data_IF_402949981862
#
_entry.id   IF_402949981862
#
_cell.length_a   1.000
_cell.length_b   1.000
_cell.length_c   1.000
_cell.angle_alpha   90.00
_cell.angle_beta   90.00
_cell.angle_gamma   90.00
#
_symmetry.space_group_name_H-M   'P 1'
#
loop_
_entity.id
_entity.type
_entity.pdbx_description
1 polymer ?
#
# COMPACT_ATOMS: atom_id res chain seq x y z
N UNK A 1 15.55 -27.10 27.90
CA UNK A 1 13.71 -26.30 27.72
C UNK A 1 13.00 -27.80 26.40
N UNK A 2 11.70 -27.65 26.94
CA UNK A 2 10.82 -28.64 26.10
C UNK A 2 10.69 -27.49 24.93
N UNK A 3 10.67 -27.90 23.38
CA UNK A 3 10.63 -27.47 22.52
C UNK A 3 9.65 -26.99 22.40
N UNK A 4 8.94 -25.64 21.79
CA UNK A 4 7.37 -24.35 21.24
C UNK A 4 7.57 -24.84 19.87
N UNK A 5 6.22 -25.34 19.35
CA UNK A 5 5.55 -25.44 17.94
C UNK A 5 5.07 -24.26 18.07
N UNK A 6 5.26 -23.61 16.91
CA UNK A 6 3.83 -22.36 16.29
C UNK A 6 3.99 -22.84 14.79
N UNK A 7 2.02 -22.98 14.66
CA UNK A 7 1.82 -23.49 13.79
C UNK A 7 0.80 -22.44 13.14
N UNK A 8 1.08 -21.81 12.03
CA UNK A 8 0.43 -20.41 11.73
C UNK A 8 -0.67 -21.24 10.12
N UNK A 9 -1.79 -21.02 10.23
CA UNK A 9 -2.79 -21.84 9.98
C UNK A 9 -3.85 -20.32 8.97
N UNK A 10 -2.48 -20.07 7.95
CA UNK A 10 -2.87 -18.71 7.52
C UNK A 10 -3.96 -18.66 6.22
N UNK A 11 -4.92 -17.64 5.93
CA UNK A 11 -5.91 -17.90 5.06
C UNK A 11 -7.15 -18.83 5.96
N UNK A 12 -7.04 -19.33 6.96
CA UNK A 12 -8.44 -19.86 7.55
C UNK A 12 -8.20 -19.27 9.03
N UNK A 13 -10.01 -18.57 8.89
CA UNK A 13 -10.70 -17.61 10.01
C UNK A 13 -11.80 -17.73 9.88
N UNK A 14 -13.11 -17.28 11.19
CA UNK A 14 -14.16 -17.57 11.57
C UNK A 14 -15.30 -17.21 10.63
N UNK A 15 -15.84 -17.93 9.77
CA UNK A 15 -16.71 -17.76 9.02
C UNK A 15 -18.52 -17.09 9.18
N UNK A 16 -19.12 -17.23 8.42
CA UNK A 16 -20.48 -16.90 8.68
C UNK A 16 -21.80 -18.36 9.49
N UNK A 17 -20.88 -19.55 9.31
CA UNK A 17 -21.73 -20.42 9.91
C UNK A 17 -22.65 -21.06 8.32
N UNK A 18 -22.45 -20.59 7.50
CA UNK A 18 -23.33 -20.97 5.94
C UNK A 18 -22.80 -22.00 5.32
N UNK A 19 -23.51 -22.52 4.23
CA UNK A 19 -23.00 -23.27 3.51
C UNK A 19 -21.80 -23.15 2.70
N UNK A 20 -20.81 -22.39 2.88
CA UNK A 20 -19.94 -21.56 2.19
C UNK A 20 -18.55 -22.45 2.88
N UNK A 21 -19.02 -22.11 4.27
CA UNK A 21 -17.98 -22.07 6.01
C UNK A 21 -17.58 -23.72 5.85
N UNK A 22 -16.78 -23.49 5.02
CA UNK A 22 -16.11 -25.22 5.04
C UNK A 22 -15.25 -25.60 6.16
N UNK A 23 -14.87 -24.39 6.93
CA UNK A 23 -14.08 -24.59 8.22
C UNK A 23 -14.94 -24.58 9.27
N UNK A 24 -16.46 -24.41 9.27
CA UNK A 24 -17.37 -24.92 10.35
C UNK A 24 -18.05 -25.98 10.40
N UNK A 25 -17.97 -26.76 8.71
CA UNK A 25 -18.39 -28.07 7.98
C UNK A 25 -17.93 -29.17 8.21
N UNK A 26 -16.45 -28.46 8.76
CA UNK A 26 -14.92 -29.50 8.86
C UNK A 26 -15.22 -30.37 10.11
N UNK A 27 -14.53 -31.41 10.34
CA UNK A 27 -14.52 -32.11 11.35
C UNK A 27 -12.88 -31.96 11.99
N UNK A 28 -13.44 -30.57 13.14
CA UNK A 28 -12.38 -30.12 13.57
C UNK A 28 -11.91 -29.89 15.39
N UNK A 29 -11.60 -30.92 15.72
CA UNK A 29 -12.11 -31.34 16.78
C UNK A 29 -11.28 -30.57 18.04
N UNK A 30 -9.69 -30.23 17.68
CA UNK A 30 -8.80 -29.74 18.22
C UNK A 30 -8.93 -28.07 17.73
N UNK A 31 -9.47 -27.75 16.92
CA UNK A 31 -9.25 -26.15 16.53
C UNK A 31 -10.60 -25.51 16.84
N UNK A 32 -11.76 -26.50 17.40
CA UNK A 32 -12.71 -26.05 17.51
C UNK A 32 -13.04 -25.96 19.56
N UNK A 33 -11.75 -25.82 20.12
CA UNK A 33 -11.29 -26.17 21.61
C UNK A 33 -11.56 -24.18 22.08
N UNK A 34 -11.77 -24.08 23.21
CA UNK A 34 -12.09 -22.49 23.37
C UNK A 34 -10.70 -21.95 22.56
N UNK A 35 -10.59 -20.46 22.48
CA UNK A 35 -9.53 -19.82 21.79
C UNK A 35 -9.71 -18.75 22.37
N UNK A 36 -8.54 -17.76 22.10
CA UNK A 36 -8.68 -16.20 22.10
C UNK A 36 -8.64 -15.47 20.65
N UNK A 37 -9.32 -14.57 20.50
CA UNK A 37 -9.56 -14.11 19.47
C UNK A 37 -8.18 -12.62 19.84
N UNK A 38 -7.29 -12.51 18.83
CA UNK A 38 -6.55 -11.09 18.48
C UNK A 38 -7.10 -10.60 17.63
N UNK A 39 -7.03 -9.01 17.47
CA UNK A 39 -6.97 -8.33 16.44
C UNK A 39 -6.20 -8.12 15.33
N UNK A 40 -6.21 -8.30 14.34
CA UNK A 40 -5.09 -8.48 13.19
C UNK A 40 -5.26 -7.39 12.14
N UNK A 41 -5.57 -6.42 12.63
CA UNK A 41 -5.66 -5.27 11.56
C UNK A 41 -5.71 -4.31 12.30
N UNK A 42 -5.47 -2.99 11.71
CA UNK A 42 -5.84 -1.38 12.29
C UNK A 42 -4.37 -1.15 13.25
N UNK A 43 -4.61 -0.47 14.35
CA UNK A 43 -3.85 -0.39 15.35
C UNK A 43 -3.05 -1.02 15.89
N UNK A 44 -3.85 -1.78 16.13
CA UNK A 44 -3.80 -3.12 17.06
C UNK A 44 -2.61 -4.08 16.40
N UNK A 45 -2.07 -3.89 14.98
CA UNK A 45 -0.97 -4.24 14.34
C UNK A 45 0.02 -3.52 14.07
N UNK A 46 0.11 -2.31 14.47
CA UNK A 46 0.84 -1.02 13.99
C UNK A 46 0.75 -0.35 12.46
N UNK A 47 -0.82 -0.57 12.19
CA UNK A 47 -1.21 0.42 10.83
C UNK A 47 -2.05 1.65 11.62
N UNK A 48 -1.81 2.34 10.07
CA UNK A 48 -2.18 4.08 10.38
C UNK A 48 -3.59 3.86 11.37
N UNK A 49 -4.43 3.56 10.77
CA UNK A 49 -5.72 3.17 11.69
C UNK A 49 -6.54 1.97 11.52
N UNK A 50 -7.72 2.12 12.73
CA UNK A 50 -8.43 1.00 12.74
C UNK A 50 -9.18 0.37 11.46
N UNK A 51 -9.25 1.66 10.40
CA UNK A 51 -10.05 1.05 9.32
C UNK A 51 -9.20 0.48 7.92
N UNK A 52 -7.48 0.23 8.62
CA UNK A 52 -6.44 -0.54 7.32
C UNK A 52 -6.76 -1.42 8.12
N UNK A 53 -6.62 -2.38 6.91
CA UNK A 53 -6.48 -3.85 6.35
C UNK A 53 -5.65 -4.44 6.88
N UNK A 54 -5.29 -5.49 7.66
CA UNK A 54 -3.82 -6.04 8.14
C UNK A 54 -3.70 -7.60 6.97
N UNK A 55 -2.40 -7.87 6.80
CA UNK A 55 -1.99 -8.85 5.96
C UNK A 55 -1.28 -9.80 6.44
N UNK A 56 -0.97 -10.61 5.99
CA UNK A 56 0.09 -11.65 6.30
C UNK A 56 1.79 -10.97 6.79
N UNK A 57 2.17 -10.21 6.31
CA UNK A 57 3.17 -9.22 6.81
C UNK A 57 3.69 -9.04 7.59
N UNK A 58 2.22 -7.91 7.70
CA UNK A 58 2.32 -7.53 9.02
C UNK A 58 1.88 -7.88 10.07
N UNK A 59 1.20 -9.35 10.13
CA UNK A 59 0.64 -10.47 10.59
C UNK A 59 2.34 -11.03 11.26
N UNK A 60 3.09 -11.42 10.41
CA UNK A 60 4.18 -11.96 10.47
C UNK A 60 4.69 -11.49 11.25
N UNK A 61 5.24 -9.92 11.09
CA UNK A 61 6.39 -9.44 11.46
C UNK A 61 5.40 -8.93 13.26
N UNK A 62 4.74 -8.71 13.60
CA UNK A 62 3.50 -8.70 14.99
C UNK A 62 4.18 -9.69 15.93
N UNK A 63 3.95 -10.87 15.07
CA UNK A 63 4.17 -12.21 15.52
C UNK A 63 5.68 -12.71 16.37
N UNK A 64 6.44 -12.28 15.15
CA UNK A 64 7.98 -12.41 15.11
C UNK A 64 8.59 -11.79 15.97
N UNK A 65 8.31 -10.11 15.94
CA UNK A 65 8.42 -8.86 16.99
C UNK A 65 8.31 -9.12 18.44
N UNK A 66 6.88 -9.67 18.56
CA UNK A 66 6.38 -9.92 20.07
C UNK A 66 5.77 -8.67 20.36
N UNK A 67 5.43 -8.21 19.96
CA UNK A 67 5.46 -6.52 19.69
C UNK A 67 4.69 -5.55 18.70
N UNK A 68 3.60 -5.06 19.19
CA UNK A 68 3.15 -4.05 18.13
C UNK A 68 4.12 -2.55 17.71
N UNK A 69 4.26 -2.31 16.98
CA UNK A 69 5.13 -1.53 16.50
C UNK A 69 4.99 -0.94 15.12
N UNK A 70 5.16 0.41 15.01
CA UNK A 70 4.89 1.22 13.56
C UNK A 70 5.53 0.20 12.03
N UNK A 71 4.05 -0.01 11.08
CA UNK A 71 4.36 -0.89 9.95
C UNK A 71 4.85 0.27 9.19
N UNK A 72 5.41 -0.51 7.90
CA UNK A 72 5.74 0.70 6.58
C UNK A 72 4.72 1.35 6.34
N UNK A 73 3.55 1.37 6.28
CA UNK A 73 2.86 2.42 5.48
C UNK A 73 2.19 3.32 6.97
N UNK A 74 2.81 3.10 7.86
CA UNK A 74 2.51 4.73 9.50
C UNK A 74 3.94 4.85 8.89
N UNK A 75 5.27 4.36 8.93
CA UNK A 75 6.08 4.90 8.76
C UNK A 75 6.44 5.92 7.97
N UNK A 76 5.70 5.46 6.82
CA UNK A 76 6.15 6.58 5.06
C UNK A 76 4.87 7.65 5.51
N UNK A 77 4.00 7.70 5.96
CA UNK A 77 3.02 8.24 6.77
C UNK A 77 3.47 9.72 7.48
N UNK A 78 4.10 9.20 8.56
CA UNK A 78 4.99 10.03 9.59
C UNK A 78 6.04 10.55 9.13
N UNK A 79 6.96 10.13 8.48
CA UNK A 79 8.13 10.64 7.73
C UNK A 79 8.21 11.86 6.38
N UNK A 80 6.24 11.26 6.15
CA UNK A 80 6.05 12.55 4.88
C UNK A 80 5.82 13.89 6.00
N UNK A 81 4.99 13.66 6.57
CA UNK A 81 4.01 14.55 7.67
C UNK A 81 5.51 15.47 8.49
N UNK A 82 6.22 14.51 8.94
CA UNK A 82 7.03 15.06 9.74
C UNK A 82 8.40 16.00 8.82
N UNK A 83 8.23 15.85 7.75
CA UNK A 83 9.14 16.34 6.23
C UNK A 83 10.54 15.14 6.35
N UNK A 84 10.87 14.14 7.41
CA UNK A 84 12.20 13.71 7.41
C UNK A 84 12.47 13.03 6.06
N UNK A 85 11.53 12.05 5.43
CA UNK A 85 11.57 11.25 4.15
C UNK A 85 12.29 12.88 3.34
N UNK A 86 12.01 14.44 2.91
CA UNK A 86 12.23 15.15 2.17
C UNK A 86 13.81 16.03 2.69
N UNK A 87 14.18 15.24 3.83
CA UNK A 87 15.43 15.77 4.53
C UNK A 87 16.26 14.55 4.44
N UNK A 88 15.96 13.37 4.27
CA UNK A 88 17.22 12.24 3.47
C UNK A 88 17.80 13.06 2.21
N UNK A 89 18.69 12.22 2.73
CA UNK A 89 20.11 12.27 1.54
C UNK A 89 19.60 11.25 0.32
N UNK A 90 18.52 10.45 0.60
CA UNK A 90 18.19 10.02 -0.90
C UNK A 90 17.25 10.79 -1.78
N UNK A 91 15.96 11.53 -1.08
CA UNK A 91 15.66 12.59 -1.45
C UNK A 91 16.57 13.74 -2.04
N UNK A 92 16.88 14.32 -1.43
CA UNK A 92 17.70 15.31 -1.70
C UNK A 92 18.73 15.17 -2.88
N UNK A 93 19.44 13.84 -3.05
CA UNK A 93 20.22 13.70 -4.02
C UNK A 93 19.47 13.51 -5.28
N UNK A 94 18.28 12.99 -5.28
CA UNK A 94 17.36 12.47 -6.44
C UNK A 94 16.58 14.17 -6.89
N UNK A 95 16.54 14.81 -5.91
CA UNK A 95 15.68 15.80 -6.15
C UNK A 95 16.92 17.19 -6.78
N UNK A 96 18.47 17.31 -6.23
CA UNK A 96 18.95 17.81 -6.97
C UNK A 96 19.88 17.20 -8.29
N UNK A 97 19.54 16.17 -8.63
CA UNK A 97 19.88 15.42 -9.98
C UNK A 97 19.16 16.20 -11.04
N UNK A 98 17.80 15.87 -10.33
CA UNK A 98 16.56 16.39 -11.58
C UNK A 98 16.93 17.84 -12.05
N UNK A 99 17.21 18.93 -10.82
CA UNK A 99 17.44 20.05 -11.36
C UNK A 99 18.50 20.57 -11.59
N UNK A 100 19.72 19.89 -11.56
CA UNK A 100 20.96 19.92 -12.47
C UNK A 100 20.74 19.40 -13.61
N UNK A 101 20.34 18.27 -13.74
CA UNK A 101 20.28 17.88 -15.37
C UNK A 101 18.86 17.91 -16.10
N UNK A 102 18.13 18.43 -15.79
CA UNK A 102 16.51 19.24 -16.16
C UNK A 102 15.86 17.94 -16.80
N UNK A 103 16.26 16.68 -15.99
CA UNK A 103 15.43 15.49 -15.66
C UNK A 103 13.90 15.54 -15.41
N UNK A 104 13.70 14.73 -16.08
CA UNK A 104 12.57 14.11 -15.16
C UNK A 104 12.30 13.31 -13.86
N UNK A 105 11.89 13.47 -13.21
CA UNK A 105 11.27 12.48 -11.97
C UNK A 105 10.61 11.39 -11.89
N UNK A 106 10.73 10.54 -12.29
CA UNK A 106 9.79 9.28 -12.21
C UNK A 106 9.44 8.92 -11.01
N UNK A 107 7.57 8.37 -10.77
CA UNK A 107 7.27 8.06 -9.64
C UNK A 107 6.18 6.82 -10.20
N UNK A 108 6.90 5.40 -9.76
CA UNK A 108 5.90 4.68 -10.25
C UNK A 108 5.81 3.64 -8.94
N UNK A 109 4.21 3.48 -9.16
CA UNK A 109 3.52 2.88 -7.87
C UNK A 109 1.81 2.56 -7.98
N UNK A 110 1.25 1.74 -7.24
CA UNK A 110 0.10 1.26 -7.41
C UNK A 110 -0.78 2.49 -6.87
N UNK A 111 -2.08 3.14 -7.98
CA UNK A 111 -2.63 4.16 -7.77
C UNK A 111 -4.11 3.93 -6.90
N UNK A 112 -3.70 4.06 -5.35
CA UNK A 112 -4.98 3.47 -4.77
C UNK A 112 -4.89 3.98 -3.41
N UNK A 113 -5.97 4.52 -2.84
CA UNK A 113 -6.10 4.49 -0.91
C UNK A 113 -6.87 3.14 -0.11
N UNK A 114 -6.36 1.83 -0.49
CA UNK A 114 -6.47 0.92 0.10
C UNK A 114 -5.35 0.36 1.13
N UNK A 115 -4.31 1.41 1.22
CA UNK A 115 -3.17 1.22 2.05
C UNK A 115 -2.84 0.15 2.66
N UNK A 116 -2.31 -1.13 1.60
CA UNK A 116 -2.02 -2.14 1.65
C UNK A 116 -0.40 -1.83 0.96
N UNK A 117 -0.46 -1.55 -0.22
CA UNK A 117 1.18 -1.73 -0.77
C UNK A 117 1.53 -0.05 -0.73
N UNK A 118 0.67 0.73 -0.83
CA UNK A 118 0.80 2.32 -1.36
C UNK A 118 -0.05 3.23 -1.12
N UNK A 119 -0.62 4.33 -0.86
CA UNK A 119 -1.81 5.18 -0.48
C UNK A 119 -1.27 6.68 -1.52
N UNK A 120 -2.58 6.98 -2.34
CA UNK A 120 -2.26 8.19 -3.26
C UNK A 120 -2.20 9.39 -2.46
N UNK A 121 -2.22 9.89 -1.27
CA UNK A 121 -1.76 10.93 -0.34
C UNK A 121 -0.27 10.77 -0.23
N UNK A 122 0.42 9.75 -0.49
CA UNK A 122 2.24 9.82 -0.23
C UNK A 122 2.46 10.40 -1.88
N UNK A 123 1.57 9.96 -2.76
CA UNK A 123 2.01 10.44 -4.20
C UNK A 123 1.66 11.68 -4.53
N UNK A 124 0.75 12.09 -4.08
CA UNK A 124 0.32 13.71 -3.91
C UNK A 124 1.45 14.50 -2.96
N UNK A 125 1.79 14.07 -1.93
CA UNK A 125 2.94 14.84 -1.23
C UNK A 125 3.97 14.72 -1.60
N UNK A 126 4.46 13.95 -2.48
CA UNK A 126 5.52 13.53 -3.39
C UNK A 126 5.45 15.12 -4.54
N UNK A 127 4.48 14.88 -5.40
CA UNK A 127 4.24 16.02 -6.59
C UNK A 127 4.15 17.26 -6.14
N UNK A 128 3.56 17.42 -4.61
CA UNK A 128 3.69 18.98 -4.58
C UNK A 128 5.18 19.62 -4.15
N UNK A 129 5.68 17.88 -3.01
CA UNK A 129 7.37 18.83 -2.54
C UNK A 129 8.02 18.76 -4.32
N UNK A 130 7.56 17.89 -4.99
CA UNK A 130 8.81 18.22 -6.15
C UNK A 130 8.52 19.72 -7.16
N UNK A 131 7.15 20.35 -6.79
CA UNK A 131 7.26 21.44 -7.42
C UNK A 131 7.46 22.69 -6.50
N UNK A 132 7.42 22.38 -5.05
CA UNK A 132 8.03 23.40 -4.40
C UNK A 132 9.94 23.48 -4.31
N UNK A 133 10.50 22.33 -4.83
CA UNK A 133 11.80 22.38 -5.22
C UNK A 133 12.11 22.48 -6.07
N UNK A 134 11.21 23.01 -6.96
CA UNK A 134 11.61 23.44 -8.51
C UNK A 134 11.53 22.17 -9.40
N UNK A 135 11.59 20.79 -9.63
CA UNK A 135 11.35 19.68 -10.35
C UNK A 135 10.67 20.24 -11.61
N UNK A 136 10.91 20.78 -12.51
CA UNK A 136 10.23 21.03 -13.68
C UNK A 136 8.91 20.17 -14.73
N UNK A 137 9.91 18.77 -14.22
CA UNK A 137 9.08 17.39 -14.92
C UNK A 137 8.90 16.36 -13.55
N UNK A 138 8.04 15.61 -13.97
CA UNK A 138 7.40 14.36 -13.03
C UNK A 138 6.82 13.49 -14.16
N UNK A 139 7.31 12.49 -13.85
CA UNK A 139 6.03 11.34 -14.62
C UNK A 139 5.79 10.37 -14.01
N UNK A 140 4.49 10.03 -14.02
CA UNK A 140 3.57 9.14 -12.76
C UNK A 140 3.79 7.78 -13.87
N UNK A 141 3.78 6.76 -13.50
CA UNK A 141 4.02 5.07 -14.10
C UNK A 141 2.64 4.63 -12.71
N UNK A 142 1.71 4.61 -13.57
CA UNK A 142 0.63 3.99 -12.44
C UNK A 142 0.05 2.96 -12.64
N UNK A 143 -0.04 2.18 -11.31
CA UNK A 143 -0.40 0.91 -11.81
C UNK A 143 -1.98 0.65 -11.07
N UNK A 144 -2.80 0.47 -11.67
CA UNK A 144 -4.79 0.46 -11.57
C UNK A 144 -5.11 -0.42 -10.10
N UNK A 145 -5.55 -0.51 -9.38
CA UNK A 145 -5.67 -1.61 -8.30
C UNK A 145 -6.74 -2.82 -8.36
N UNK A 146 -7.73 -2.66 -8.00
CA UNK A 146 -9.54 -3.20 -8.39
C UNK A 146 -9.30 -4.26 -7.52
N UNK A 147 -8.09 -4.68 -6.45
CA UNK A 147 -8.13 -5.72 -5.55
C UNK A 147 -7.67 -4.97 -4.41
N UNK A 148 -7.50 -4.02 -3.92
CA UNK A 148 -7.40 -3.81 -2.44
C UNK A 148 -8.56 -2.65 -1.89
N UNK A 149 -8.88 -2.31 -3.20
CA UNK A 149 -10.28 -1.50 -3.73
C UNK A 149 -11.35 -1.94 -4.38
N UNK A 150 -12.40 -1.37 -4.46
CA UNK A 150 -13.27 -2.14 -5.71
C UNK A 150 -12.82 -2.32 -7.30
N UNK A 151 -13.03 -3.11 -7.80
CA UNK A 151 -12.39 -3.78 -8.98
C UNK A 151 -12.60 -2.89 -9.86
N UNK A 152 -13.94 -1.35 -10.00
CA UNK A 152 -14.69 -0.32 -10.89
C UNK A 152 -13.96 0.75 -10.64
N UNK A 153 -13.45 0.87 -9.55
CA UNK A 153 -13.11 2.35 -8.89
C UNK A 153 -11.95 3.36 -9.56
N UNK A 154 -10.91 2.94 -10.69
CA UNK A 154 -9.63 3.12 -11.10
C UNK A 154 -10.12 4.35 -11.78
N UNK A 155 -11.25 4.75 -12.19
CA UNK A 155 -11.55 6.17 -12.71
C UNK A 155 -11.21 7.15 -11.38
N UNK A 156 -11.76 6.82 -10.01
CA UNK A 156 -11.77 7.66 -9.18
C UNK A 156 -10.38 8.30 -8.59
N UNK A 157 -9.14 7.52 -8.99
CA UNK A 157 -8.36 7.74 -8.57
C UNK A 157 -7.48 8.50 -9.61
N UNK A 158 -7.97 7.84 -10.85
CA UNK A 158 -7.21 8.36 -12.28
C UNK A 158 -7.36 9.72 -12.12
N UNK A 159 -8.74 10.27 -12.08
CA UNK A 159 -9.30 11.81 -11.95
C UNK A 159 -8.75 12.78 -10.48
N UNK A 160 -8.94 12.01 -9.61
CA UNK A 160 -7.84 12.82 -8.48
C UNK A 160 -6.45 12.90 -8.75
N UNK A 161 -5.94 12.09 -9.58
CA UNK A 161 -4.33 12.02 -9.38
C UNK A 161 -4.41 13.46 -11.32
N UNK A 162 -5.03 13.37 -11.96
CA UNK A 162 -4.84 14.24 -13.02
C UNK A 162 -5.55 15.78 -12.56
N UNK A 163 -6.60 15.88 -11.77
CA UNK A 163 -7.08 17.28 -10.98
C UNK A 163 -5.39 17.84 -10.19
N UNK A 164 -4.76 17.39 -9.26
CA UNK A 164 -3.54 17.31 -8.47
C UNK A 164 -1.96 17.70 -9.97
N UNK A 165 -2.47 16.97 -10.80
CA UNK A 165 -0.91 17.45 -12.10
C UNK A 165 -1.39 18.57 -12.72
N UNK A 166 -3.01 18.75 -13.09
CA UNK A 166 -3.48 19.98 -13.59
C UNK A 166 -3.04 21.07 -12.84
N UNK A 167 -3.18 21.15 -11.24
CA UNK A 167 -2.89 22.15 -10.44
C UNK A 167 -1.28 22.79 -10.73
N UNK A 168 -0.42 21.37 -10.47
CA UNK A 168 0.77 21.70 -10.27
C UNK A 168 1.72 22.07 -11.93
N UNK A 169 0.72 21.77 -12.93
CA UNK A 169 1.22 21.99 -14.36
C UNK A 169 1.29 23.66 -14.84
N UNK A 170 1.73 24.33 -14.03
CA UNK A 170 1.60 25.69 -14.02
C UNK A 170 2.96 26.48 -14.05
N UNK A 171 3.19 27.69 -15.04
CA UNK A 171 4.99 28.05 -14.89
C UNK A 171 5.94 28.27 -15.71
N UNK A 172 5.88 26.97 -16.38
CA UNK A 172 6.51 25.88 -16.89
C UNK A 172 6.80 24.70 -16.40
N UNK A 173 5.97 24.23 -15.65
CA UNK A 173 6.39 22.81 -14.80
C UNK A 173 5.22 22.03 -15.66
N UNK A 174 5.63 20.75 -16.06
CA UNK A 174 5.11 19.67 -16.65
C UNK A 174 4.79 18.36 -15.99
N UNK A 175 3.86 17.82 -15.72
CA UNK A 175 3.45 16.36 -14.58
C UNK A 175 2.27 16.29 -15.42
N UNK A 176 2.67 14.97 -15.63
CA UNK A 176 1.56 14.13 -16.36
C UNK A 176 1.99 12.32 -15.65
N UNK A 177 0.72 11.57 -16.68
CA UNK A 177 0.46 10.32 -16.12
C UNK A 177 1.68 9.77 -17.76
N UNK A 178 2.44 8.96 -17.44
CA UNK A 178 3.49 8.57 -19.16
C UNK A 178 3.09 7.39 -18.97
N UNK A 179 2.45 6.12 -17.94
CA UNK A 179 1.92 4.96 -18.45
C UNK A 179 1.31 4.55 -17.43
N UNK A 180 0.17 3.97 -17.80
CA UNK A 180 -0.62 3.01 -17.09
C UNK A 180 -0.97 1.42 -17.27
N UNK A 181 -1.73 0.77 -16.19
CA UNK A 181 -1.90 -0.57 -16.75
C UNK A 181 -2.69 -1.41 -15.36
N UNK A 182 -3.54 -2.50 -15.27
CA UNK A 182 -3.84 -2.69 -13.95
C UNK A 182 -3.22 -4.00 -13.31
N UNK A 183 -2.97 -3.63 -12.10
CA UNK A 183 -1.70 -4.49 -11.98
C UNK A 183 -1.96 -5.98 -11.26
N UNK A 184 -3.53 -6.32 -11.81
CA UNK A 184 -3.45 -7.84 -11.98
C UNK A 184 -2.96 -8.42 -13.40
N UNK A 185 -2.83 -7.72 -14.38
CA UNK A 185 -2.01 -7.86 -15.75
C UNK A 185 -0.81 -7.71 -15.16
N UNK A 186 -0.41 -6.71 -14.77
CA UNK A 186 1.11 -6.47 -15.02
C UNK A 186 2.06 -7.18 -13.84
N UNK A 187 1.80 -7.27 -12.38
CA UNK A 187 2.49 -7.25 -11.54
C UNK A 187 2.08 -8.91 -10.78
N UNK A 188 0.72 -9.28 -10.97
CA UNK A 188 0.45 -10.53 -10.29
C UNK A 188 0.10 -11.76 -10.95
N UNK A 189 1.45 -12.92 -10.93
CA UNK A 189 1.27 -13.63 -11.99
C UNK A 189 1.14 -15.10 -11.99
N UNK A 190 0.45 -15.18 -9.94
CA UNK A 190 0.18 -16.49 -9.63
C UNK A 190 -1.26 -16.32 -9.68
N UNK A 191 -2.22 -15.93 -10.40
CA UNK A 191 -3.78 -15.88 -10.59
C UNK A 191 -3.65 -16.58 -12.12
N UNK A 192 -3.71 -17.66 -12.55
CA UNK A 192 -3.86 -18.48 -13.65
C UNK A 192 -5.43 -17.62 -13.88
N UNK A 193 -5.59 -16.67 -14.46
CA UNK A 193 -6.42 -16.04 -15.09
C UNK A 193 -7.14 -16.55 -16.36
N UNK A 194 -8.13 -16.71 -15.62
CA UNK A 194 -9.43 -17.23 -17.09
C UNK A 194 -9.57 -15.36 -17.26
N UNK A 195 -8.51 -14.81 -17.52
CA UNK A 195 -7.99 -12.98 -17.83
C UNK A 195 -8.39 -12.93 -19.25
N UNK A 196 -9.48 -13.64 -19.69
CA UNK A 196 -9.55 -13.58 -21.47
C UNK A 196 -11.00 -12.98 -21.23
#
# INVERSE_FOLDING_TARGET
MKPVVLVILDGVGIGKHDAGDAVFHANTPNLDRPHVQLKAHGTAVGLPSDGDMGNSEVGHNTLGCGQVFPQGARLVSESIQSGALFDSATWKALSENCRLYQKPLHLLGLLSDGNVHSHIDHLFALLRRARQEGIRQVRCHILLDGRDVPATSALEYVNALETVLQQLSTDGFDYAIASGGGRMQITMDRYEADWE
#
